data_IF_086178103486
#
_entry.id   IF_086178103486
#
_cell.length_a   1.000
_cell.length_b   1.000
_cell.length_c   1.000
_cell.angle_alpha   90.00
_cell.angle_beta   90.00
_cell.angle_gamma   90.00
#
_symmetry.space_group_name_H-M   'P 1'
#
loop_
_entity.id
_entity.type
_entity.pdbx_description
1 polymer ?
#
# COMPACT_ATOMS: atom_id res chain seq x y z
N UNK A 1 32.97 59.95 7.25
CA UNK A 1 32.99 58.76 7.84
C UNK A 1 31.73 58.64 8.25
N UNK A 2 31.11 57.37 8.40
CA UNK A 2 29.87 57.17 9.64
C UNK A 2 28.36 57.00 8.09
N UNK A 3 28.59 55.88 7.51
CA UNK A 3 27.44 55.15 6.50
C UNK A 3 27.61 53.65 6.29
N UNK A 4 28.82 53.44 6.67
CA UNK A 4 29.34 51.99 5.90
C UNK A 4 29.41 51.00 7.18
N UNK A 5 29.54 51.58 8.55
CA UNK A 5 29.99 50.65 9.91
C UNK A 5 28.16 49.51 10.11
N UNK A 6 27.19 50.62 9.84
CA UNK A 6 25.96 49.68 10.46
C UNK A 6 25.61 48.37 9.56
N UNK A 7 26.13 48.20 8.47
CA UNK A 7 24.87 47.10 7.79
C UNK A 7 26.46 45.82 7.87
N UNK A 8 27.29 45.68 8.35
CA UNK A 8 27.82 44.85 8.88
C UNK A 8 27.44 43.95 10.24
N UNK A 9 26.58 45.29 11.38
CA UNK A 9 26.48 44.59 12.49
C UNK A 9 25.10 43.73 12.68
N UNK A 10 24.59 44.00 11.32
CA UNK A 10 23.68 43.19 11.52
C UNK A 10 23.41 41.94 10.38
N UNK A 11 24.04 41.78 9.78
CA UNK A 11 24.42 40.93 8.77
C UNK A 11 25.23 39.28 9.89
N UNK A 12 26.29 39.98 11.26
CA UNK A 12 26.92 39.10 11.80
C UNK A 12 26.12 38.45 13.00
N UNK A 13 24.76 39.14 13.08
CA UNK A 13 23.88 38.74 14.55
C UNK A 13 23.11 37.84 14.12
N UNK A 14 22.65 36.89 12.79
CA UNK A 14 21.68 36.13 12.20
C UNK A 14 22.66 34.93 11.99
N UNK A 15 24.26 34.82 12.56
CA UNK A 15 24.57 33.37 12.20
C UNK A 15 24.57 32.57 13.57
N UNK A 16 24.31 33.28 14.68
CA UNK A 16 24.12 32.47 16.02
C UNK A 16 22.89 31.51 16.65
N UNK A 17 22.11 31.74 15.75
CA UNK A 17 20.41 31.08 16.27
C UNK A 17 20.55 29.60 15.99
N UNK A 18 21.19 28.76 15.98
CA UNK A 18 21.06 27.46 15.29
C UNK A 18 21.25 26.40 16.56
N UNK A 19 20.95 26.65 17.78
CA UNK A 19 21.42 25.65 18.72
C UNK A 19 19.73 25.53 19.85
N UNK A 20 19.29 26.69 19.99
CA UNK A 20 17.91 26.65 20.87
C UNK A 20 16.35 26.11 20.25
N UNK A 21 16.71 26.03 19.10
CA UNK A 21 14.91 25.45 18.48
C UNK A 21 15.31 24.16 18.02
N UNK A 22 16.40 23.54 17.84
CA UNK A 22 16.29 22.16 18.07
C UNK A 22 16.28 21.18 19.60
N UNK A 23 16.42 22.03 20.16
CA UNK A 23 16.20 21.38 21.74
C UNK A 23 14.62 21.95 21.89
N UNK A 24 14.03 22.85 21.46
CA UNK A 24 12.62 23.28 21.83
C UNK A 24 12.05 21.95 20.84
N UNK A 25 12.41 21.55 19.34
CA UNK A 25 11.63 20.82 18.99
C UNK A 25 11.52 19.47 19.16
N UNK A 26 13.09 18.96 19.70
CA UNK A 26 12.82 17.64 20.64
C UNK A 26 12.24 17.47 21.54
N UNK A 27 12.34 18.60 22.75
CA UNK A 27 10.93 18.47 23.57
C UNK A 27 9.61 18.42 23.30
N UNK A 28 9.94 18.81 22.24
CA UNK A 28 8.22 18.57 21.40
C UNK A 28 7.62 17.78 20.94
N UNK A 29 9.13 16.93 20.54
CA UNK A 29 8.71 15.60 20.10
C UNK A 29 8.60 14.45 20.96
N UNK A 30 9.04 14.61 21.88
CA UNK A 30 9.50 13.96 22.94
C UNK A 30 8.30 14.07 24.09
N UNK A 31 7.22 15.25 24.09
CA UNK A 31 6.24 15.44 24.58
C UNK A 31 4.93 14.73 23.62
N UNK A 32 5.03 15.12 22.43
CA UNK A 32 4.32 13.87 21.80
C UNK A 32 4.09 13.04 21.59
N UNK A 33 5.54 12.38 21.40
CA UNK A 33 6.07 11.10 21.69
C UNK A 33 4.81 10.70 23.18
N UNK A 34 5.30 11.07 24.05
CA UNK A 34 4.60 10.50 25.40
C UNK A 34 3.27 10.98 25.44
N UNK A 35 2.46 11.77 24.90
CA UNK A 35 1.02 11.64 24.70
C UNK A 35 0.32 10.93 23.87
N UNK A 36 1.21 10.80 22.71
CA UNK A 36 0.89 9.34 21.58
C UNK A 36 1.10 8.05 22.54
N UNK A 37 2.28 7.63 23.08
CA UNK A 37 2.09 6.50 24.30
C UNK A 37 1.08 6.29 24.85
N UNK A 38 0.98 7.55 25.70
CA UNK A 38 -0.15 7.39 26.50
C UNK A 38 -1.38 7.14 26.28
N UNK A 39 -1.60 7.70 25.09
CA UNK A 39 -3.33 7.52 24.04
C UNK A 39 -3.05 6.13 23.55
N UNK A 40 -2.12 5.63 22.92
CA UNK A 40 -2.38 4.46 22.52
C UNK A 40 -1.92 3.62 23.63
N UNK A 41 -1.45 3.51 24.80
CA UNK A 41 -1.63 2.28 25.89
C UNK A 41 -3.11 2.49 26.66
N UNK A 42 -3.84 3.46 26.52
CA UNK A 42 -4.86 4.00 26.66
C UNK A 42 -6.58 2.91 25.68
N UNK A 43 -5.63 2.67 24.61
CA UNK A 43 -6.36 2.15 23.58
C UNK A 43 -6.10 0.95 23.29
N UNK A 44 -4.59 0.49 23.86
CA UNK A 44 -4.01 -1.10 23.12
C UNK A 44 -4.50 -1.98 24.19
N UNK A 45 -4.47 -1.72 25.34
CA UNK A 45 -5.03 -2.28 26.50
C UNK A 45 -6.66 -2.95 26.48
N UNK A 46 -7.32 -2.03 25.53
CA UNK A 46 -8.86 -2.53 24.82
C UNK A 46 -9.04 -3.26 23.69
N UNK A 47 -7.95 -3.42 23.17
CA UNK A 47 -8.19 -3.52 21.67
C UNK A 47 -7.05 -5.06 20.89
N UNK A 48 -5.95 -4.82 22.00
CA UNK A 48 -4.50 -6.07 21.60
C UNK A 48 -4.51 -7.04 22.11
N UNK A 49 -6.21 -8.06 21.89
CA UNK A 49 -6.19 -9.21 22.70
C UNK A 49 -7.33 -10.25 21.25
N UNK A 50 -7.61 -9.66 20.13
CA UNK A 50 -8.35 -10.65 19.23
C UNK A 50 -8.23 -9.96 17.73
N UNK A 51 -6.88 -9.75 17.20
CA UNK A 51 -6.56 -9.43 16.22
C UNK A 51 -5.45 -10.07 15.83
N UNK A 52 -4.84 -11.29 15.94
CA UNK A 52 -4.01 -12.14 15.35
C UNK A 52 -4.57 -13.85 14.72
N UNK A 53 -5.11 -13.56 13.09
CA UNK A 53 -5.47 -14.99 13.03
C UNK A 53 -6.95 -14.71 12.29
N UNK A 54 -6.44 -14.50 10.96
CA UNK A 54 -7.39 -14.47 9.65
C UNK A 54 -6.86 -15.93 9.43
N UNK A 55 -7.32 -17.23 9.48
CA UNK A 55 -9.03 -17.38 8.35
C UNK A 55 -9.62 -17.90 9.23
N UNK A 56 -11.22 -17.83 8.80
CA UNK A 56 -12.18 -18.70 8.15
C UNK A 56 -13.67 -18.56 8.58
N UNK A 57 -13.94 -18.43 6.88
CA UNK A 57 -15.39 -19.11 6.69
C UNK A 57 -16.30 -20.01 7.77
N UNK A 58 -16.87 -19.48 8.75
CA UNK A 58 -17.34 -19.79 9.78
C UNK A 58 -19.16 -19.91 10.17
N UNK A 59 -19.81 -20.30 10.10
CA UNK A 59 -21.25 -20.50 10.29
C UNK A 59 -21.25 -19.85 11.43
N UNK A 60 -22.62 -19.11 11.64
CA UNK A 60 -22.95 -18.30 12.50
C UNK A 60 -23.16 -18.68 13.99
N UNK A 61 -22.39 -18.73 14.85
CA UNK A 61 -22.66 -18.92 16.48
C UNK A 61 -23.07 -17.75 17.17
N UNK A 62 -24.67 -18.76 17.30
CA UNK A 62 -25.56 -17.74 17.78
C UNK A 62 -25.35 -18.14 19.33
N UNK A 63 -24.15 -17.12 20.04
CA UNK A 63 -23.66 -17.21 21.36
C UNK A 63 -24.87 -16.39 22.48
N UNK A 64 -25.91 -16.88 23.16
CA UNK A 64 -26.46 -15.79 24.38
C UNK A 64 -25.28 -15.14 25.23
N UNK A 65 -24.73 -14.68 25.31
CA UNK A 65 -24.03 -13.82 25.91
C UNK A 65 -24.72 -12.84 26.77
N UNK A 66 -24.56 -11.84 27.69
CA UNK A 66 -24.48 -10.26 28.42
C UNK A 66 -23.25 -10.00 28.11
N UNK A 67 -23.15 -8.61 27.76
CA UNK A 67 -21.65 -7.88 27.78
C UNK A 67 -21.30 -7.45 29.29
N UNK A 68 -19.76 -7.45 29.34
CA UNK A 68 -19.24 -7.02 30.53
C UNK A 68 -20.21 -5.32 31.14
N UNK A 69 -20.78 -5.72 31.94
CA UNK A 69 -21.47 -4.44 32.74
C UNK A 69 -22.46 -4.59 32.18
N UNK A 70 -23.29 -5.44 31.71
CA UNK A 70 -24.57 -5.57 31.36
C UNK A 70 -25.20 -4.80 29.86
N UNK A 71 -24.26 -4.53 29.39
CA UNK A 71 -24.98 -4.17 27.95
C UNK A 71 -25.03 -5.15 26.78
N UNK A 72 -26.28 -4.58 26.41
CA UNK A 72 -26.78 -5.69 25.40
C UNK A 72 -25.42 -5.79 24.35
N UNK A 73 -25.25 -7.21 23.64
CA UNK A 73 -24.16 -7.53 22.63
C UNK A 73 -25.24 -7.79 21.54
N UNK A 74 -24.55 -7.56 20.54
CA UNK A 74 -24.77 -8.05 19.18
C UNK A 74 -25.35 -9.87 19.46
N UNK A 75 -26.64 -9.84 19.05
CA UNK A 75 -27.01 -11.78 18.92
C UNK A 75 -27.56 -11.89 17.33
N UNK A 76 -27.44 -11.29 16.62
CA UNK A 76 -27.65 -11.73 15.21
C UNK A 76 -27.18 -10.31 14.23
N UNK A 77 -28.11 -10.46 13.25
CA UNK A 77 -27.68 -9.87 11.60
C UNK A 77 -26.95 -10.69 10.78
N UNK A 78 -27.87 -10.61 9.58
CA UNK A 78 -27.10 -10.73 8.61
C UNK A 78 -25.63 -10.78 8.07
N UNK A 79 -25.06 -9.69 8.70
CA UNK A 79 -23.86 -9.18 7.95
C UNK A 79 -24.19 -8.00 6.56
N UNK A 80 -22.85 -7.78 6.14
CA UNK A 80 -22.86 -7.23 4.88
C UNK A 80 -22.94 -8.02 4.01
N UNK A 81 -23.43 -8.32 2.76
CA UNK A 81 -23.60 -8.65 1.53
C UNK A 81 -22.22 -8.00 0.78
N UNK A 82 -21.74 -8.37 -0.13
CA UNK A 82 -20.83 -8.13 -1.23
C UNK A 82 -21.84 -7.35 -2.26
N UNK A 83 -20.79 -5.70 -1.99
CA UNK A 83 -21.61 -5.32 -3.19
C UNK A 83 -21.31 -5.46 -4.37
N UNK A 84 -22.06 -5.66 -5.65
CA UNK A 84 -21.61 -5.46 -6.74
C UNK A 84 -20.41 -4.30 -7.44
N UNK A 85 -20.14 -4.39 -8.27
CA UNK A 85 -19.38 -3.16 -8.82
C UNK A 85 -20.08 -2.23 -9.32
N UNK A 86 -19.92 -0.68 -8.68
CA UNK A 86 -20.37 0.12 -9.75
C UNK A 86 -21.31 0.45 -11.49
N UNK A 87 -22.37 0.11 -12.03
CA UNK A 87 -21.91 0.38 -12.96
C UNK A 87 -21.66 1.60 -13.45
N UNK A 88 -20.44 1.66 -14.30
CA UNK A 88 -20.22 3.21 -14.76
C UNK A 88 -21.04 3.89 -15.27
N UNK A 89 -21.85 3.76 -16.58
CA UNK A 89 -22.48 4.31 -17.54
C UNK A 89 -23.95 4.63 -16.53
N UNK A 90 -24.08 3.68 -15.94
CA UNK A 90 -25.07 4.46 -14.94
C UNK A 90 -24.54 5.49 -13.83
N UNK A 91 -23.75 5.29 -13.49
CA UNK A 91 -23.39 6.37 -12.32
C UNK A 91 -22.94 7.43 -12.90
N UNK A 92 -22.15 7.78 -14.44
CA UNK A 92 -22.19 8.68 -14.70
C UNK A 92 -23.54 9.31 -14.92
N UNK A 93 -24.47 8.65 -15.51
CA UNK A 93 -25.81 9.10 -16.26
C UNK A 93 -26.52 9.75 -14.52
N UNK A 94 -26.11 8.98 -13.52
CA UNK A 94 -26.72 9.89 -12.39
C UNK A 94 -25.85 10.88 -11.86
N UNK A 95 -24.86 10.81 -12.28
CA UNK A 95 -24.05 12.24 -11.94
C UNK A 95 -24.35 13.36 -12.77
N UNK A 96 -24.69 13.35 -14.21
CA UNK A 96 -25.22 13.99 -14.68
C UNK A 96 -26.26 14.75 -14.79
N UNK A 97 -27.32 13.92 -14.01
CA UNK A 97 -29.07 14.22 -13.37
C UNK A 97 -28.47 14.59 -12.11
N UNK A 98 -28.20 14.77 -11.38
CA UNK A 98 -27.76 15.33 -10.08
C UNK A 98 -27.29 16.62 -10.49
N UNK A 99 -25.99 16.83 -10.72
CA UNK A 99 -25.57 18.08 -11.70
C UNK A 99 -26.32 18.93 -11.87
N UNK A 100 -27.33 18.77 -12.96
CA UNK A 100 -27.87 19.84 -13.59
C UNK A 100 -29.55 20.33 -12.84
N UNK A 101 -29.71 19.17 -11.43
CA UNK A 101 -31.03 19.39 -10.65
C UNK A 101 -29.50 20.37 -9.71
N UNK A 102 -28.74 20.69 -9.75
CA UNK A 102 -27.59 21.62 -8.86
C UNK A 102 -27.41 20.71 -7.64
N UNK A 103 -27.72 19.69 -7.57
CA UNK A 103 -27.29 18.70 -6.37
C UNK A 103 -25.36 18.05 -6.19
N UNK A 104 -24.73 19.12 -6.24
CA UNK A 104 -23.41 18.81 -6.69
C UNK A 104 -22.95 17.43 -5.22
N UNK A 105 -23.35 17.53 -4.58
CA UNK A 105 -22.88 16.49 -3.32
C UNK A 105 -23.52 15.11 -4.35
N UNK A 106 -24.49 14.94 -4.53
CA UNK A 106 -24.89 13.77 -5.28
C UNK A 106 -24.10 13.25 -6.53
N UNK A 107 -24.08 14.91 -7.05
CA UNK A 107 -23.10 14.40 -8.48
C UNK A 107 -21.87 13.96 -8.10
N UNK A 108 -21.03 14.37 -7.09
CA UNK A 108 -19.64 14.47 -6.59
C UNK A 108 -19.85 12.55 -5.99
N UNK A 109 -20.68 12.19 -5.74
CA UNK A 109 -20.62 11.08 -5.26
C UNK A 109 -20.84 9.53 -6.18
N UNK A 110 -21.43 10.51 -7.62
CA UNK A 110 -21.92 9.18 -8.35
C UNK A 110 -20.67 9.28 -9.32
N UNK A 111 -19.75 9.89 -9.42
CA UNK A 111 -18.49 10.19 -10.42
C UNK A 111 -18.00 9.23 -9.20
N UNK A 112 -17.38 9.61 -8.06
CA UNK A 112 -16.79 8.88 -7.42
C UNK A 112 -16.36 7.19 -7.51
N UNK A 113 -18.30 6.88 -7.81
CA UNK A 113 -19.15 5.45 -8.07
C UNK A 113 -18.30 5.24 -8.82
N UNK A 114 -18.55 5.72 -10.22
CA UNK A 114 -18.13 5.77 -11.88
C UNK A 114 -16.49 5.05 -11.77
N UNK A 115 -15.63 6.18 -11.01
CA UNK A 115 -14.85 5.54 -11.07
C UNK A 115 -13.95 4.54 -10.18
N UNK A 116 -14.86 3.76 -9.09
CA UNK A 116 -14.47 2.02 -8.69
C UNK A 116 -14.90 1.46 -9.66
N UNK A 117 -16.13 2.39 -10.40
CA UNK A 117 -16.31 0.91 -11.34
C UNK A 117 -15.22 0.60 -12.12
N UNK A 118 -15.13 1.62 -12.26
CA UNK A 118 -13.92 1.36 -14.44
C UNK A 118 -12.51 1.03 -13.09
N UNK A 119 -12.15 1.19 -12.08
CA UNK A 119 -10.94 0.62 -11.44
C UNK A 119 -10.89 -0.84 -11.64
N UNK A 120 -11.80 -0.87 -10.84
CA UNK A 120 -12.58 -2.75 -10.74
C UNK A 120 -12.56 -3.10 -11.86
N UNK A 121 -12.94 -2.69 -13.09
CA UNK A 121 -12.84 -3.36 -14.27
C UNK A 121 -11.66 -3.39 -14.77
N UNK A 122 -10.54 -2.18 -14.59
CA UNK A 122 -9.15 -2.45 -15.04
C UNK A 122 -8.62 -3.78 -14.31
N UNK A 123 -8.64 -3.83 -12.92
CA UNK A 123 -7.88 -4.91 -12.04
C UNK A 123 -8.25 -6.29 -12.62
N UNK A 124 -9.54 -6.44 -12.96
CA UNK A 124 -9.97 -7.96 -13.27
C UNK A 124 -9.52 -8.46 -14.44
N UNK A 125 -9.16 -6.86 -15.75
CA UNK A 125 -8.80 -7.32 -16.91
C UNK A 125 -6.84 -7.70 -16.61
N UNK A 126 -6.52 -6.67 -15.71
CA UNK A 126 -5.22 -7.36 -14.98
C UNK A 126 -5.01 -8.64 -14.48
N UNK A 127 -6.13 -8.95 -13.62
CA UNK A 127 -5.82 -10.63 -12.93
C UNK A 127 -5.88 -11.68 -14.27
N UNK A 128 -6.88 -11.66 -15.14
CA UNK A 128 -6.74 -12.57 -15.97
C UNK A 128 -5.93 -12.34 -16.83
N UNK A 129 -5.12 -11.29 -17.00
CA UNK A 129 -3.47 -11.15 -18.09
C UNK A 129 -2.45 -12.04 -17.06
N UNK A 130 -2.55 -12.15 -15.90
CA UNK A 130 -2.05 -12.69 -15.14
C UNK A 130 -1.60 -14.13 -15.25
N UNK A 131 -0.28 -14.64 -15.17
CA UNK A 131 -0.23 -15.82 -15.41
C UNK A 131 -1.06 -17.02 -14.66
N UNK A 132 -1.42 -18.59 -15.30
CA UNK A 132 -2.05 -19.42 -14.22
C UNK A 132 -0.81 -20.07 -13.28
N UNK A 133 0.39 -20.01 -14.17
CA UNK A 133 1.19 -20.74 -13.25
C UNK A 133 2.67 -20.24 -13.12
N UNK A 134 3.36 -19.72 -12.14
CA UNK A 134 4.80 -19.49 -12.08
C UNK A 134 5.45 -20.30 -11.25
N UNK A 135 6.41 -20.78 -12.13
CA UNK A 135 7.50 -21.65 -11.35
C UNK A 135 7.09 -23.16 -11.49
N UNK A 136 6.07 -23.45 -11.93
CA UNK A 136 4.99 -24.40 -10.99
C UNK A 136 4.31 -24.18 -10.13
N UNK A 137 4.16 -23.25 -9.43
CA UNK A 137 3.24 -22.72 -8.63
C UNK A 137 2.00 -22.65 -9.08
N UNK A 138 0.53 -22.93 -8.95
CA UNK A 138 -0.67 -22.63 -9.92
C UNK A 138 -1.05 -21.12 -9.12
N UNK A 139 -2.04 -20.75 -9.54
CA UNK A 139 -2.61 -19.18 -8.87
C UNK A 139 -4.00 -19.85 -8.32
N UNK A 140 -3.54 -19.27 -6.78
CA UNK A 140 -4.74 -19.74 -5.98
C UNK A 140 -5.72 -18.06 -6.15
N UNK A 141 -6.91 -18.40 -7.12
CA UNK A 141 -7.32 -17.63 -7.41
C UNK A 141 -8.77 -16.87 -6.17
N UNK A 142 -8.94 -18.10 -5.44
CA UNK A 142 -10.14 -17.99 -4.16
C UNK A 142 -9.07 -16.45 -3.18
N UNK A 143 -7.93 -16.05 -3.61
CA UNK A 143 -7.02 -15.64 -2.83
C UNK A 143 -7.37 -14.02 -3.63
N UNK A 144 -7.63 -14.04 -5.04
CA UNK A 144 -7.29 -12.99 -5.65
C UNK A 144 -8.48 -11.54 -4.83
N UNK A 145 -7.82 -10.01 -4.52
CA UNK A 145 -8.27 -9.47 -3.96
C UNK A 145 -8.00 -8.30 -4.85
N UNK A 146 -9.20 -7.41 -5.14
CA UNK A 146 -9.16 -6.05 -5.82
C UNK A 146 -9.93 -5.45 -4.98
N UNK A 147 -9.06 -4.14 -4.64
CA UNK A 147 -9.59 -3.17 -3.73
C UNK A 147 -9.23 -2.13 -4.18
N UNK A 148 -10.56 -0.77 -4.48
CA UNK A 148 -10.20 0.09 -4.87
C UNK A 148 -10.33 1.40 -3.39
N UNK A 149 -9.55 2.22 -2.93
CA UNK A 149 -9.77 3.06 -2.06
C UNK A 149 -9.80 4.26 -1.81
N UNK A 150 -10.14 4.70 -3.33
CA UNK A 150 -11.23 6.03 -3.56
C UNK A 150 -10.39 7.38 -2.83
N UNK A 151 -9.41 7.50 -2.54
CA UNK A 151 -8.23 8.57 -2.17
C UNK A 151 -7.45 8.98 -2.63
N UNK A 152 -7.37 9.73 -3.44
CA UNK A 152 -6.49 10.52 -4.73
C UNK A 152 -6.66 10.02 -6.67
N UNK A 153 -5.70 10.30 -6.90
CA UNK A 153 -5.42 9.50 -8.52
C UNK A 153 -4.78 8.42 -8.59
N UNK A 154 -4.92 7.32 -7.63
CA UNK A 154 -3.93 6.33 -7.72
C UNK A 154 -4.20 5.29 -6.22
N UNK A 155 -5.21 4.60 -6.57
CA UNK A 155 -6.21 4.20 -5.97
C UNK A 155 -6.07 2.47 -5.82
N UNK A 156 -5.70 1.75 -7.10
CA UNK A 156 -5.73 0.12 -7.33
C UNK A 156 -4.79 -0.39 -6.60
N UNK A 157 -5.69 -1.57 -5.60
CA UNK A 157 -4.59 -2.42 -5.52
C UNK A 157 -4.78 -3.87 -5.46
N UNK A 158 -4.22 -4.43 -6.28
CA UNK A 158 -4.64 -6.20 -7.04
C UNK A 158 -3.22 -7.03 -6.22
N UNK A 159 -4.07 -8.22 -5.86
CA UNK A 159 -3.49 -9.18 -5.41
C UNK A 159 -3.64 -10.27 -5.65
N UNK A 160 -2.82 -11.29 -6.27
CA UNK A 160 -2.66 -12.80 -6.48
C UNK A 160 -1.23 -13.09 -5.77
N UNK A 161 -2.49 -14.71 -5.12
CA UNK A 161 -0.79 -15.73 -4.61
C UNK A 161 -0.83 -16.52 -5.39
N UNK A 162 0.38 -17.25 -5.73
CA UNK A 162 0.29 -18.43 -6.16
C UNK A 162 1.26 -19.53 -4.97
N UNK A 163 0.98 -20.39 -4.88
CA UNK A 163 1.32 -21.17 -3.89
C UNK A 163 1.60 -23.04 -4.36
N UNK A 164 1.85 -23.62 -3.54
CA UNK A 164 1.89 -24.93 -3.86
C UNK A 164 0.74 -25.67 -2.62
N UNK A 165 0.51 -24.87 -2.14
CA UNK A 165 -0.74 -24.99 -0.68
C UNK A 165 0.01 -25.90 0.83
N UNK A 166 1.28 -25.88 0.73
CA UNK A 166 2.29 -25.79 1.84
C UNK A 166 3.62 -24.92 2.03
N UNK A 167 4.44 -25.42 1.38
CA UNK A 167 5.83 -24.27 1.74
C UNK A 167 6.04 -23.43 0.91
N UNK A 168 5.93 -23.21 -0.09
CA UNK A 168 6.07 -22.13 -1.06
C UNK A 168 4.69 -21.22 -1.76
N UNK A 169 5.34 -20.25 -1.70
CA UNK A 169 4.41 -18.70 -2.16
C UNK A 169 4.83 -17.66 -2.92
N UNK A 170 4.54 -17.35 -3.47
CA UNK A 170 4.81 -15.84 -4.24
C UNK A 170 3.41 -15.05 -4.19
N UNK A 171 3.43 -14.14 -2.90
CA UNK A 171 2.52 -12.70 -3.44
C UNK A 171 2.09 -11.88 -3.75
N UNK A 172 1.72 -11.32 -5.20
CA UNK A 172 1.65 -10.34 -5.96
C UNK A 172 1.10 -9.57 -5.68
N UNK A 173 1.55 -8.26 -5.26
CA UNK A 173 0.31 -7.08 -5.74
C UNK A 173 1.02 -6.06 -6.48
N UNK A 174 -0.21 -5.59 -6.99
CA UNK A 174 -0.18 -4.60 -8.20
C UNK A 174 -0.79 -2.96 -7.79
N UNK A 175 -0.80 -1.62 -8.33
CA UNK A 175 -1.00 -1.16 -8.17
C UNK A 175 0.06 0.20 -7.13
N UNK A 176 -0.65 1.11 -6.63
CA UNK A 176 0.03 1.90 -5.65
C UNK A 176 0.05 0.81 -4.29
N UNK A 177 1.44 0.76 -3.85
CA UNK A 177 1.45 -0.11 -2.51
C UNK A 177 2.32 0.85 -1.83
N UNK A 178 1.77 1.54 -1.01
CA UNK A 178 2.09 2.63 0.03
C UNK A 178 3.92 1.78 0.61
N UNK A 179 3.48 0.63 1.39
CA UNK A 179 4.37 0.22 2.13
C UNK A 179 6.00 -0.08 1.11
N UNK A 180 5.83 0.27 -0.06
CA UNK A 180 7.17 -0.28 -0.50
C UNK A 180 7.94 0.75 -1.52
N UNK A 181 6.21 1.92 -1.16
CA UNK A 181 6.81 3.51 -2.41
C UNK A 181 7.85 4.24 -1.24
N UNK A 182 8.50 4.63 -0.47
CA UNK A 182 9.26 4.82 0.65
C UNK A 182 10.73 4.41 -0.19
N UNK A 183 10.80 2.65 0.10
CA UNK A 183 11.67 2.31 -0.55
C UNK A 183 12.12 2.31 -1.81
N UNK A 184 11.06 2.28 -2.89
CA UNK A 184 11.15 2.73 -4.10
C UNK A 184 11.95 4.04 -4.13
N UNK A 185 11.37 5.04 -3.74
CA UNK A 185 11.85 6.21 -3.80
C UNK A 185 13.27 6.46 -3.31
N UNK A 186 13.61 5.74 -2.02
CA UNK A 186 14.72 6.04 -1.48
C UNK A 186 16.03 5.39 -2.54
N UNK A 187 15.85 4.06 -2.99
CA UNK A 187 16.77 3.31 -3.86
C UNK A 187 16.86 3.71 -5.66
N UNK A 188 15.98 4.36 -5.89
CA UNK A 188 16.22 4.92 -7.14
C UNK A 188 16.34 5.95 -7.52
N UNK A 189 16.86 7.20 -6.54
CA UNK A 189 17.06 8.37 -6.48
C UNK A 189 18.24 8.70 -5.68
N UNK A 190 18.81 7.28 -4.72
CA UNK A 190 20.36 7.68 -4.28
C UNK A 190 21.33 6.61 -4.92
N UNK A 191 22.03 7.17 -5.45
CA UNK A 191 22.94 6.42 -6.12
C UNK A 191 24.06 6.06 -5.11
N UNK A 192 24.17 6.03 -4.14
CA UNK A 192 25.04 6.08 -3.21
C UNK A 192 24.78 4.81 -2.32
N UNK A 193 24.24 3.61 -2.65
CA UNK A 193 23.90 2.81 -1.29
C UNK A 193 24.05 1.57 -2.06
N UNK A 194 25.28 1.41 -3.31
CA UNK A 194 25.46 0.60 -3.54
C UNK A 194 27.00 0.10 -3.29
N UNK A 195 27.75 0.71 -2.14
CA UNK A 195 29.30 0.66 -2.12
C UNK A 195 29.76 0.29 -0.76
N UNK A 196 29.02 -0.57 0.06
CA UNK A 196 29.81 -0.77 1.55
C UNK A 196 28.89 -1.94 1.71
N UNK A 197 30.05 -3.37 1.60
CA UNK A 197 30.48 -4.14 2.53
C UNK A 197 29.46 -5.29 3.19
N UNK A 198 29.50 -6.70 3.15
CA UNK A 198 29.16 -7.77 3.86
C UNK A 198 27.90 -8.06 3.80
N UNK A 199 27.61 -7.30 4.60
CA UNK A 199 25.58 -7.33 4.98
C UNK A 199 24.64 -6.93 4.32
N UNK A 200 24.79 -6.86 2.60
CA UNK A 200 23.83 -6.34 1.74
C UNK A 200 22.75 -7.01 1.43
N UNK A 201 21.33 -6.81 2.27
CA UNK A 201 20.05 -7.20 2.12
C UNK A 201 19.06 -6.96 1.18
N UNK A 202 19.62 -5.83 0.36
CA UNK A 202 19.19 -5.00 -0.13
C UNK A 202 19.57 -4.37 -1.88
N UNK A 203 19.44 -4.82 -3.10
CA UNK A 203 20.33 -4.13 -4.05
C UNK A 203 19.53 -3.67 -5.09
N UNK A 204 19.77 -2.99 -6.40
CA UNK A 204 18.91 -2.73 -7.37
C UNK A 204 19.66 -3.75 -8.30
N UNK A 205 18.55 -4.31 -9.29
CA UNK A 205 18.52 -4.83 -10.53
C UNK A 205 17.70 -5.06 -11.12
N UNK A 206 17.83 -5.59 -12.67
CA UNK A 206 16.91 -5.63 -13.68
C UNK A 206 15.98 -7.08 -14.09
N UNK A 207 14.97 -6.80 -14.58
CA UNK A 207 14.18 -7.88 -14.65
C UNK A 207 13.09 -7.26 -15.73
N UNK A 208 13.86 -8.10 -16.74
CA UNK A 208 13.05 -7.61 -18.57
C UNK A 208 13.52 -6.39 -18.98
N UNK A 209 14.67 -5.89 -18.61
CA UNK A 209 15.31 -4.31 -18.68
C UNK A 209 14.27 -3.81 -18.08
N UNK A 210 13.60 -3.99 -17.18
CA UNK A 210 12.93 -2.98 -16.09
C UNK A 210 14.14 -2.81 -14.92
N UNK A 211 13.90 -1.69 -14.29
CA UNK A 211 14.84 -1.46 -12.97
C UNK A 211 13.98 -1.78 -12.05
N UNK A 212 14.60 -2.62 -10.88
CA UNK A 212 13.85 -3.27 -9.76
C UNK A 212 14.46 -2.89 -8.69
N UNK A 213 14.06 -3.38 -7.87
CA UNK A 213 15.12 -3.35 -6.23
C UNK A 213 14.55 -4.29 -5.83
N UNK A 214 15.38 -5.21 -4.76
CA UNK A 214 14.93 -7.06 -4.23
C UNK A 214 15.63 -6.82 -2.99
N UNK A 215 15.08 -6.92 -2.13
CA UNK A 215 15.21 -6.86 -0.67
C UNK A 215 15.01 -8.84 0.02
N UNK A 216 16.19 -8.84 0.86
CA UNK A 216 15.88 -10.46 1.61
C UNK A 216 15.48 -10.09 2.97
N UNK A 217 14.93 -10.82 3.40
CA UNK A 217 14.64 -10.80 5.43
C UNK A 217 14.48 -12.56 5.58
N UNK A 218 15.28 -12.82 6.46
CA UNK A 218 15.08 -14.40 7.03
C UNK A 218 13.66 -14.82 7.44
N UNK A 219 13.29 -13.57 7.57
CA UNK A 219 11.50 -13.98 8.13
C UNK A 219 10.74 -13.94 6.99
N UNK A 220 10.85 -12.90 5.96
CA UNK A 220 9.70 -12.83 5.04
C UNK A 220 10.34 -13.75 3.70
N UNK A 221 11.41 -13.85 3.48
CA UNK A 221 11.94 -14.47 1.97
C UNK A 221 12.61 -13.03 1.45
N UNK A 222 11.94 -13.49 0.20
CA UNK A 222 12.58 -12.26 -0.88
C UNK A 222 11.17 -11.30 -0.96
N UNK A 223 11.83 -10.05 -1.52
CA UNK A 223 10.72 -8.99 -1.91
C UNK A 223 11.75 -8.49 -3.05
N UNK A 224 10.48 -8.34 -4.14
CA UNK A 224 11.23 -7.94 -5.38
C UNK A 224 9.95 -6.79 -6.12
N UNK A 225 10.78 -5.27 -6.47
CA UNK A 225 9.82 -4.35 -6.45
C UNK A 225 10.14 -3.71 -7.81
N UNK A 226 9.24 -3.66 -8.60
CA UNK A 226 9.49 -3.17 -10.30
C UNK A 226 8.74 -2.03 -10.09
N UNK A 227 8.75 -0.78 -10.18
CA UNK A 227 8.06 0.37 -10.44
C UNK A 227 7.43 -0.12 -11.97
N UNK A 228 6.35 0.06 -12.08
CA UNK A 228 5.54 0.65 -13.31
C UNK A 228 5.31 1.74 -13.95
N UNK A 229 5.50 2.86 -13.10
CA UNK A 229 5.96 4.50 -14.04
C UNK A 229 5.81 5.03 -12.46
N UNK A 230 4.89 6.43 -12.78
CA UNK A 230 5.03 7.30 -11.61
C UNK A 230 4.33 7.23 -10.08
N UNK A 231 3.23 6.58 -10.28
CA UNK A 231 2.47 5.94 -9.79
C UNK A 231 2.16 4.71 -9.02
N UNK A 232 2.33 3.64 -10.02
CA UNK A 232 2.16 2.35 -9.77
C UNK A 232 3.91 1.50 -9.63
N UNK A 233 3.54 0.28 -8.82
CA UNK A 233 4.73 -1.04 -8.74
C UNK A 233 4.00 -2.06 -8.79
N UNK A 234 4.66 -2.89 -8.82
CA UNK A 234 4.68 -4.56 -9.08
C UNK A 234 5.28 -4.81 -7.85
N UNK A 235 5.12 -5.45 -6.85
CA UNK A 235 5.71 -6.06 -6.00
C UNK A 235 5.64 -8.08 -6.13
N UNK A 236 6.70 -8.60 -5.56
CA UNK A 236 6.55 -9.77 -5.50
C UNK A 236 6.98 -10.47 -4.06
N UNK A 237 6.11 -10.94 -3.08
CA UNK A 237 6.50 -11.34 -2.09
C UNK A 237 6.90 -12.76 -1.72
N UNK A 238 8.31 -13.12 -2.37
CA UNK A 238 8.56 -14.62 -2.22
C UNK A 238 9.05 -15.15 -1.18
N UNK A 239 7.98 -16.12 -0.63
CA UNK A 239 8.43 -16.74 0.54
C UNK A 239 9.01 -19.08 -0.01
N UNK A 240 10.16 -18.82 0.83
CA UNK A 240 10.69 -20.12 0.58
C UNK A 240 11.52 -20.75 -0.94
N UNK A 241 11.55 -19.18 -0.91
CA UNK A 241 12.28 -19.29 -2.76
C UNK A 241 13.81 -19.57 -2.73
N UNK A 242 14.63 -20.05 -3.38
CA UNK A 242 16.16 -20.42 -2.62
C UNK A 242 16.93 -19.50 -3.12
N UNK A 243 16.96 -18.93 -4.09
CA UNK A 243 17.75 -17.43 -4.08
C UNK A 243 17.40 -16.70 -4.99
N UNK A 244 17.78 -15.67 -5.66
CA UNK A 244 17.29 -14.07 -6.44
C UNK A 244 17.28 -14.88 -7.91
N UNK A 245 17.67 -15.83 -8.49
CA UNK A 245 17.89 -16.12 -9.80
C UNK A 245 16.46 -16.77 -9.51
N UNK A 246 16.02 -17.27 -9.19
CA UNK A 246 14.34 -17.54 -8.71
C UNK A 246 13.75 -16.98 -8.87
N UNK A 247 13.60 -15.79 -8.08
CA UNK A 247 12.74 -15.04 -7.76
C UNK A 247 12.32 -13.49 -9.30
N UNK A 248 13.81 -13.64 -9.43
CA UNK A 248 13.97 -13.37 -11.23
C UNK A 248 13.27 -14.15 -12.19
N UNK A 249 13.48 -15.22 -12.77
CA UNK A 249 12.38 -16.24 -13.31
C UNK A 249 11.40 -16.08 -13.09
N UNK A 250 10.65 -15.70 -11.57
CA UNK A 250 9.20 -15.76 -11.29
C UNK A 250 8.67 -14.77 -12.01
N UNK A 251 9.56 -13.49 -11.79
CA UNK A 251 8.85 -12.01 -12.28
C UNK A 251 9.01 -11.94 -13.46
N UNK A 252 10.11 -12.80 -14.17
CA UNK A 252 9.88 -12.65 -16.03
C UNK A 252 8.61 -13.46 -16.40
N UNK A 253 8.01 -14.38 -15.72
CA UNK A 253 7.01 -14.97 -16.69
C UNK A 253 5.81 -13.84 -16.60
N UNK A 254 5.68 -12.29 -16.02
CA UNK A 254 4.77 -11.33 -16.13
C UNK A 254 4.81 -10.62 -17.27
N UNK A 255 3.84 -10.26 -17.69
CA UNK A 255 3.99 -8.90 -18.82
C UNK A 255 3.79 -7.84 -18.17
N UNK A 256 5.25 -7.14 -17.70
CA UNK A 256 5.20 -6.42 -16.84
C UNK A 256 4.32 -5.01 -18.15
N UNK A 257 5.25 -4.77 -19.36
CA UNK A 257 5.05 -3.69 -20.41
C UNK A 257 3.11 -3.84 -20.64
N UNK A 258 2.72 -4.89 -20.71
CA UNK A 258 1.06 -4.93 -21.01
C UNK A 258 0.23 -4.38 -19.36
N UNK A 259 1.38 -4.41 -18.16
CA UNK A 259 0.47 -3.97 -16.92
C UNK A 259 1.02 -2.28 -17.05
N UNK A 260 2.15 -2.16 -17.70
CA UNK A 260 2.22 -0.35 -17.47
C UNK A 260 0.99 -0.30 -18.52
N UNK A 261 0.78 -0.68 -19.62
CA UNK A 261 -0.12 0.04 -20.31
C UNK A 261 -2.12 -0.13 -19.61
N UNK A 262 -2.07 -1.09 -19.56
CA UNK A 262 -3.43 -1.26 -18.21
C UNK A 262 -3.37 -0.48 -17.41
N UNK A 263 -2.30 -0.13 -16.98
CA UNK A 263 -2.74 1.21 -15.77
C UNK A 263 -2.39 2.25 -16.33
N UNK A 264 -2.36 2.38 -17.50
CA UNK A 264 -2.39 4.25 -17.85
C UNK A 264 -0.67 4.40 -17.64
N UNK A 265 0.24 3.96 -17.36
CA UNK A 265 1.72 4.41 -17.25
C UNK A 265 2.22 4.58 -18.44
N UNK A 266 3.23 5.87 -18.15
CA UNK A 266 4.24 5.86 -19.48
C UNK A 266 6.02 6.35 -18.98
#
# INVERSE_FOLDING_TARGET
MKKGTFLVLILCSVLTFNNTQAQLLKKLKDKVNQAANKVLDKKVDSTINTAAGLPADGEGSSGTGTGPNGKPVNKGGAGLKNTPPPDVAEQIKEAETANTAGNYSDARYAIQQALIGVELQIGKEILKSLPITVNSLPADTLQDKLVSTQWGWNNLTILRVYTDGKDKEATISIGNNLMYSSLAYLYFNNTYMQANMNDQNIKQIKVKGNKAIIQYDDSKGYTLIVPLGQSSMIVWECVNYADETEVTNTAAAFDIDGLKKMLGEQ
#
